data_IF_477022009504
#
_entry.id   IF_477022009504
#
_cell.length_a   1.000
_cell.length_b   1.000
_cell.length_c   1.000
_cell.angle_alpha   90.00
_cell.angle_beta   90.00
_cell.angle_gamma   90.00
#
_symmetry.space_group_name_H-M   'P 1'
#
loop_
_entity.id
_entity.type
_entity.pdbx_description
1 polymer ?
#
# COMPACT_ATOMS: atom_id res chain seq x y z
N UNK A 1 -8.93 9.51 -5.12
CA UNK A 1 -7.92 8.60 -3.92
C UNK A 1 -7.74 6.97 -4.61
N UNK A 2 -6.87 7.32 -4.38
CA UNK A 2 -5.79 6.20 -4.40
C UNK A 2 -4.90 5.90 -3.57
N UNK A 3 -4.94 4.29 -2.95
CA UNK A 3 -3.88 4.09 -1.77
C UNK A 3 -2.71 3.49 -2.62
N UNK A 4 -1.75 4.27 -1.89
CA UNK A 4 -0.39 3.80 -2.22
C UNK A 4 0.77 2.95 -1.44
N UNK A 5 1.63 2.38 -1.50
CA UNK A 5 2.63 1.61 -0.51
C UNK A 5 3.90 1.72 -1.15
N UNK A 6 5.31 2.23 -0.35
CA UNK A 6 6.14 1.84 -1.17
C UNK A 6 6.91 0.44 -0.43
N UNK A 7 7.20 -0.52 -1.48
CA UNK A 7 7.55 -1.68 -1.43
C UNK A 7 8.91 -1.99 -0.46
N UNK A 8 9.79 -0.62 -0.49
CA UNK A 8 11.06 -0.64 0.17
C UNK A 8 10.64 -0.20 1.76
N UNK A 9 9.75 0.89 1.98
CA UNK A 9 10.19 1.71 3.59
C UNK A 9 8.64 1.29 3.80
N UNK A 10 7.50 0.70 3.15
CA UNK A 10 5.98 -0.18 3.70
C UNK A 10 5.46 1.40 3.95
N UNK A 11 5.96 2.30 3.48
CA UNK A 11 5.13 3.91 3.85
C UNK A 11 4.02 3.67 3.04
N UNK A 12 2.53 4.18 3.75
CA UNK A 12 1.61 4.16 3.04
C UNK A 12 0.95 5.32 2.41
N UNK A 13 0.48 6.03 1.63
CA UNK A 13 -0.14 7.43 1.51
C UNK A 13 -1.47 6.68 0.12
N UNK A 14 -2.50 8.11 0.73
CA UNK A 14 -3.61 8.19 -0.02
C UNK A 14 -3.37 9.28 -0.94
N UNK A 15 -3.31 9.03 -2.52
CA UNK A 15 -3.16 10.44 -3.27
C UNK A 15 -4.13 9.98 -4.52
N UNK A 16 -4.31 11.24 -5.31
CA UNK A 16 -4.87 10.88 -6.48
C UNK A 16 -3.91 10.76 -7.56
N UNK A 17 -2.95 10.99 -7.38
CA UNK A 17 -1.78 10.51 -8.21
C UNK A 17 -1.15 9.37 -8.11
N UNK A 18 -0.02 9.02 -8.35
CA UNK A 18 1.33 7.99 -7.74
C UNK A 18 2.15 9.34 -7.31
N UNK A 19 2.44 9.25 -6.50
CA UNK A 19 3.63 10.11 -5.11
C UNK A 19 4.81 10.50 -6.02
N UNK A 20 5.54 11.42 -5.48
CA UNK A 20 6.79 11.63 -5.88
C UNK A 20 7.55 10.34 -5.26
N UNK A 21 8.43 9.84 -5.79
CA UNK A 21 9.37 8.75 -5.50
C UNK A 21 11.07 8.85 -4.66
N UNK A 22 10.98 10.45 -4.70
CA UNK A 22 12.14 10.90 -3.75
C UNK A 22 12.24 10.85 -2.29
N UNK A 23 13.35 10.43 -1.53
CA UNK A 23 13.87 10.58 -0.31
C UNK A 23 13.11 9.42 -0.13
N UNK A 24 13.23 8.30 -0.38
CA UNK A 24 12.94 6.60 0.44
C UNK A 24 13.87 6.82 1.79
N UNK A 25 13.22 6.42 2.98
CA UNK A 25 14.35 6.50 4.00
C UNK A 25 14.97 5.22 4.05
N UNK A 26 14.38 4.05 3.10
CA UNK A 26 15.18 2.22 3.40
C UNK A 26 16.52 2.81 1.89
N UNK A 27 16.34 4.15 1.24
CA UNK A 27 18.01 5.05 0.08
C UNK A 27 17.12 4.57 -0.81
N UNK A 28 17.68 5.92 -1.90
CA UNK A 28 17.28 5.56 -3.18
C UNK A 28 15.64 5.93 -2.84
N UNK A 29 15.14 5.47 -4.30
CA UNK A 29 13.97 5.81 -4.63
C UNK A 29 12.47 5.23 -4.35
N UNK A 30 11.29 5.75 -3.73
CA UNK A 30 10.30 4.50 -3.19
C UNK A 30 9.83 4.08 -5.19
N UNK A 31 9.16 2.82 -4.27
CA UNK A 31 8.71 1.98 -5.41
C UNK A 31 7.23 2.18 -4.65
N UNK A 32 6.42 2.77 -5.23
CA UNK A 32 5.00 2.93 -5.11
C UNK A 32 4.23 2.00 -5.56
N UNK A 33 3.48 0.89 -5.03
CA UNK A 33 2.53 0.24 -5.37
C UNK A 33 0.85 0.82 -5.45
N UNK A 34 0.60 0.80 -6.70
CA UNK A 34 -1.14 0.99 -6.28
C UNK A 34 -2.13 -0.09 -6.07
N UNK A 35 -2.55 -0.08 -4.90
CA UNK A 35 -3.64 -0.58 -3.91
C UNK A 35 -5.00 -0.66 -4.38
N UNK A 36 -5.36 0.08 -5.28
CA UNK A 36 -6.97 0.64 -5.77
C UNK A 36 -7.66 1.98 -5.35
N UNK A 37 -8.17 2.08 -5.47
CA UNK A 37 -9.02 3.39 -5.00
C UNK A 37 -9.57 3.14 -3.30
N UNK A 38 -9.65 4.30 -3.13
CA UNK A 38 -9.71 4.69 -1.34
C UNK A 38 -11.13 4.39 -1.62
N UNK A 39 -12.06 3.53 -0.84
CA UNK A 39 -13.54 3.50 0.10
C UNK A 39 -13.88 3.41 0.99
N UNK A 40 -14.62 2.72 1.30
CA UNK A 40 -15.18 2.80 3.07
C UNK A 40 -14.97 1.34 3.82
N UNK A 41 -14.69 0.27 3.22
CA UNK A 41 -14.35 -0.56 3.38
C UNK A 41 -12.72 -0.70 4.24
N UNK A 42 -12.70 -1.61 5.15
CA UNK A 42 -11.41 -1.29 6.05
C UNK A 42 -10.84 -2.67 5.50
N UNK A 43 -9.43 -3.08 5.15
CA UNK A 43 -9.02 -3.90 5.16
C UNK A 43 -7.11 -4.03 6.02
N UNK A 44 -6.98 -5.20 6.46
CA UNK A 44 -5.76 -5.06 7.08
C UNK A 44 -4.38 -6.24 6.32
N UNK A 45 -3.84 -6.18 6.24
CA UNK A 45 -2.59 -7.28 5.60
C UNK A 45 -2.48 -7.91 6.83
N UNK A 46 -2.49 -9.48 6.80
CA UNK A 46 -1.91 -10.37 7.85
C UNK A 46 -0.30 -10.36 7.89
N UNK A 47 0.41 -9.78 6.79
CA UNK A 47 1.69 -10.04 6.65
C UNK A 47 2.41 -8.92 7.10
N UNK A 48 2.19 -8.06 6.90
CA UNK A 48 2.91 -6.19 7.25
C UNK A 48 1.88 -5.35 8.13
N UNK A 49 0.55 -5.83 7.81
CA UNK A 49 0.08 -4.97 9.50
C UNK A 49 -0.58 -3.50 8.81
N UNK A 50 -0.54 -3.38 7.47
CA UNK A 50 -1.06 -2.02 7.11
C UNK A 50 -2.53 -2.74 6.90
N UNK A 51 -2.61 -1.19 7.71
CA UNK A 51 -4.43 -1.03 7.46
C UNK A 51 -5.09 0.03 6.32
N UNK A 52 -5.68 -0.17 5.57
CA UNK A 52 -6.19 0.85 4.75
C UNK A 52 -8.06 0.84 4.41
N UNK A 53 -8.20 1.65 3.80
CA UNK A 53 -9.77 1.68 3.56
C UNK A 53 -9.92 1.97 1.81
N UNK A 54 -10.80 0.76 1.57
CA UNK A 54 -10.70 0.96 -0.15
C UNK A 54 -12.19 0.20 -0.47
N UNK A 55 -12.35 0.64 -1.71
CA UNK A 55 -13.75 0.15 -2.04
C UNK A 55 -14.00 -1.07 -2.35
N UNK A 56 -12.79 -2.14 -2.79
CA UNK A 56 -12.92 -3.44 -2.80
C UNK A 56 -11.58 -3.78 -2.34
N UNK A 57 -11.03 -5.44 -2.26
CA UNK A 57 -10.06 -6.16 -2.06
C UNK A 57 -8.71 -5.79 -2.54
N UNK A 58 -8.29 -4.73 -1.83
CA UNK A 58 -7.10 -4.23 -2.29
C UNK A 58 -6.01 -5.20 -3.22
N UNK A 59 -5.03 -4.15 -4.11
CA UNK A 59 -4.01 -5.45 -4.85
C UNK A 59 -2.88 -6.24 -4.14
N UNK A 60 -3.27 -7.03 -4.04
CA UNK A 60 -2.08 -8.54 -3.06
C UNK A 60 -0.86 -8.23 -3.58
N UNK A 61 -0.26 -7.06 -4.42
CA UNK A 61 1.02 -7.52 -5.17
C UNK A 61 1.91 -6.49 -4.36
N UNK A 62 3.22 -7.22 -4.03
CA UNK A 62 4.10 -6.17 -3.70
C UNK A 62 3.92 -6.08 -2.03
N UNK A 63 3.84 -7.30 -1.27
CA UNK A 63 4.00 -6.69 0.36
C UNK A 63 5.53 -6.82 0.51
N UNK A 64 5.82 -5.40 1.47
CA UNK A 64 6.85 -5.31 1.77
C UNK A 64 7.86 -6.44 2.83
N UNK A 65 7.22 -6.86 3.79
CA UNK A 65 7.38 -7.99 4.13
C UNK A 65 7.53 -9.62 3.33
N UNK A 66 7.72 -9.72 2.06
CA UNK A 66 7.71 -10.70 0.86
C UNK A 66 6.87 -10.97 0.43
N UNK A 67 6.19 -11.69 -0.50
CA UNK A 67 5.48 -12.12 -1.55
C UNK A 67 4.36 -11.18 -1.42
N UNK A 68 3.01 -11.88 -1.29
CA UNK A 68 1.66 -11.10 -1.78
C UNK A 68 1.15 -11.45 -0.28
N UNK A 69 0.34 -9.39 -0.25
CA UNK A 69 -0.16 -9.45 0.46
C UNK A 69 -1.29 -10.47 1.04
N UNK A 70 -1.69 -10.42 2.37
CA UNK A 70 -3.29 -11.64 2.60
C UNK A 70 -3.95 -10.12 2.90
N UNK A 71 -4.94 -9.86 2.61
CA UNK A 71 -5.75 -8.60 2.62
C UNK A 71 -7.28 -9.97 3.80
N UNK A 72 -7.08 -9.06 4.76
CA UNK A 72 -8.54 -9.20 5.85
C UNK A 72 -9.69 -8.18 5.70
N UNK A 73 -11.22 -8.76 5.75
CA UNK A 73 -11.92 -7.56 5.84
C UNK A 73 -11.97 -7.43 6.94
N UNK A 74 -12.17 -6.60 7.52
CA UNK A 74 -12.54 -5.39 8.91
C UNK A 74 -14.10 -5.46 9.07
#
# INVERSE_FOLDING_TARGET
>A
MKNYQCKKCATHVKNSTRPSSLNCPSGGSHQWTDLGAVGTDNYQCKKCALLLQSKSRPSSLNCPSGGSHQWTKM
#
